data_IF_412319298912
#
_entry.id   IF_412319298912
#
_cell.length_a   1.000
_cell.length_b   1.000
_cell.length_c   1.000
_cell.angle_alpha   90.00
_cell.angle_beta   90.00
_cell.angle_gamma   90.00
#
_symmetry.space_group_name_H-M   'P 1'
#
loop_
_entity.id
_entity.type
_entity.pdbx_description
1 polymer ?
#
# COMPACT_ATOMS: atom_id res chain seq x y z
N UNK A 1 2.06 -11.61 -27.39
CA UNK A 1 1.43 -10.99 -28.15
C UNK A 1 1.76 -10.38 -29.72
N UNK A 2 0.78 -9.59 -30.57
CA UNK A 2 1.28 -9.32 -31.54
C UNK A 2 2.44 -7.86 -30.97
N UNK A 3 2.75 -7.49 -32.17
CA UNK A 3 4.03 -6.20 -32.13
C UNK A 3 3.15 -4.98 -32.08
N UNK A 4 2.10 -5.12 -32.45
CA UNK A 4 0.89 -3.51 -33.05
C UNK A 4 -0.22 -3.46 -31.58
N UNK A 5 0.40 -4.45 -30.77
CA UNK A 5 -0.66 -4.05 -29.30
C UNK A 5 0.01 -3.49 -28.40
N UNK A 6 1.39 -3.47 -28.56
CA UNK A 6 2.50 -3.37 -27.06
C UNK A 6 2.75 -1.39 -27.33
N UNK A 7 1.57 -0.74 -26.68
CA UNK A 7 1.96 0.71 -26.13
C UNK A 7 2.28 1.29 -24.72
N UNK A 8 2.45 2.01 -24.52
CA UNK A 8 2.75 2.32 -23.27
C UNK A 8 2.04 1.40 -21.76
N UNK A 9 0.69 1.75 -22.10
CA UNK A 9 -0.46 0.90 -21.29
C UNK A 9 0.11 -0.60 -20.89
N UNK A 10 0.04 -0.97 -22.15
CA UNK A 10 0.41 -2.77 -22.10
C UNK A 10 1.47 -2.78 -21.17
N UNK A 11 2.90 -2.27 -21.53
CA UNK A 11 3.70 -2.10 -20.62
C UNK A 11 3.70 -1.75 -19.24
N UNK A 12 3.22 -1.02 -18.60
CA UNK A 12 3.13 -0.27 -17.68
C UNK A 12 1.98 -1.69 -17.33
N UNK A 13 1.06 -2.13 -17.34
CA UNK A 13 0.10 -3.56 -17.29
C UNK A 13 0.55 -4.54 -16.95
N UNK A 14 2.00 -4.81 -17.61
CA UNK A 14 3.06 -6.31 -17.85
C UNK A 14 4.12 -6.14 -16.15
N UNK A 15 4.43 -4.95 -16.16
CA UNK A 15 5.41 -4.26 -15.25
C UNK A 15 4.87 -4.39 -14.29
N UNK A 16 3.80 -3.93 -14.02
CA UNK A 16 2.22 -4.42 -12.62
C UNK A 16 2.49 -5.63 -12.62
N UNK A 17 2.16 -6.46 -13.58
CA UNK A 17 1.87 -8.05 -13.14
C UNK A 17 2.76 -8.23 -12.50
N UNK A 18 4.17 -8.49 -13.54
CA UNK A 18 5.69 -9.10 -12.54
C UNK A 18 5.97 -8.33 -11.44
N UNK A 19 5.78 -7.21 -10.92
CA UNK A 19 5.59 -6.80 -9.85
C UNK A 19 4.98 -7.36 -8.32
N UNK A 20 3.77 -7.85 -8.87
CA UNK A 20 2.39 -7.87 -7.89
C UNK A 20 3.44 -9.67 -8.00
N UNK A 21 3.75 -10.27 -8.98
CA UNK A 21 4.02 -11.66 -9.34
C UNK A 21 5.29 -12.20 -8.49
N UNK A 22 6.45 -11.09 -8.26
CA UNK A 22 7.75 -11.20 -7.57
C UNK A 22 8.40 -11.90 -9.28
N UNK A 23 8.50 -11.48 -10.17
CA UNK A 23 8.46 -11.67 -11.66
C UNK A 23 9.70 -10.83 -11.89
N UNK A 24 11.11 -10.94 -11.21
CA UNK A 24 12.12 -9.60 -11.38
C UNK A 24 12.52 -9.96 -12.89
N UNK A 25 12.83 -10.84 -13.25
CA UNK A 25 13.47 -11.41 -14.71
C UNK A 25 12.26 -10.92 -15.77
N UNK A 26 11.76 -11.23 -15.78
CA UNK A 26 10.18 -10.89 -16.64
C UNK A 26 10.33 -9.17 -17.06
N UNK A 27 10.36 -8.50 -15.38
CA UNK A 27 10.54 -7.15 -15.52
C UNK A 27 11.14 -6.31 -16.19
N UNK A 28 12.36 -6.79 -15.89
CA UNK A 28 14.01 -6.48 -16.65
C UNK A 28 13.90 -7.12 -17.87
N UNK A 29 13.59 -8.38 -18.40
CA UNK A 29 13.55 -8.45 -19.83
C UNK A 29 12.53 -7.30 -20.72
N UNK A 30 11.05 -6.95 -20.05
CA UNK A 30 10.44 -6.47 -20.95
C UNK A 30 10.77 -4.87 -20.69
N UNK A 31 11.27 -4.01 -19.61
CA UNK A 31 11.75 -3.17 -19.68
C UNK A 31 12.52 -3.13 -20.76
N UNK A 32 13.78 -3.95 -21.09
CA UNK A 32 14.93 -3.85 -21.92
C UNK A 32 13.94 -3.66 -23.27
N UNK A 33 13.24 -4.08 -23.46
CA UNK A 33 12.34 -4.33 -24.98
C UNK A 33 12.16 -2.85 -25.34
N UNK A 34 11.63 -2.03 -24.42
CA UNK A 34 11.38 -0.65 -24.68
C UNK A 34 12.29 0.47 -24.72
N UNK A 35 12.66 0.80 -26.39
CA UNK A 35 13.54 1.35 -26.24
C UNK A 35 13.26 3.17 -26.03
N UNK A 36 12.12 3.66 -26.29
CA UNK A 36 11.90 4.75 -25.35
C UNK A 36 10.99 5.09 -24.42
N UNK A 37 11.78 4.91 -23.13
CA UNK A 37 10.97 4.45 -21.91
C UNK A 37 10.74 6.19 -21.17
N UNK A 38 9.29 6.28 -21.24
CA UNK A 38 8.40 7.34 -20.65
C UNK A 38 8.48 7.18 -19.13
N UNK A 39 8.40 8.59 -18.68
CA UNK A 39 8.51 8.80 -17.32
C UNK A 39 7.33 8.05 -16.34
N UNK A 40 6.59 7.36 -16.82
CA UNK A 40 4.89 6.49 -16.77
C UNK A 40 6.01 4.88 -16.15
N UNK A 41 6.84 4.64 -17.77
CA UNK A 41 7.55 3.25 -17.65
C UNK A 41 8.44 3.27 -16.40
N UNK A 42 9.04 4.39 -16.57
CA UNK A 42 10.55 4.61 -15.41
C UNK A 42 9.81 4.61 -14.21
N UNK A 43 8.61 4.94 -13.50
CA UNK A 43 8.00 5.27 -12.32
C UNK A 43 7.41 3.74 -12.32
N UNK A 44 6.97 2.82 -13.10
CA UNK A 44 6.32 1.46 -12.90
C UNK A 44 7.56 0.25 -12.67
N UNK A 45 8.51 0.79 -13.09
CA UNK A 45 10.10 -0.43 -13.14
C UNK A 45 10.13 0.30 -11.54
N UNK A 46 10.24 1.59 -10.81
CA UNK A 46 10.62 1.84 -9.95
C UNK A 46 9.83 1.56 -8.82
N UNK A 47 8.43 1.49 -9.27
CA UNK A 47 7.08 0.20 -8.21
C UNK A 47 7.94 -0.96 -8.08
N UNK A 48 8.29 -1.42 -9.27
CA UNK A 48 8.78 -3.06 -9.61
C UNK A 48 9.59 -3.27 -8.51
N UNK A 49 10.72 -2.28 -8.39
CA UNK A 49 11.51 -2.95 -7.86
C UNK A 49 11.68 -2.35 -5.96
N UNK A 50 10.84 -1.59 -5.92
CA UNK A 50 10.60 -0.84 -4.65
C UNK A 50 9.59 -2.14 -4.31
N UNK A 51 8.60 -2.89 -4.85
CA UNK A 51 8.29 -4.10 -4.05
C UNK A 51 9.02 -4.96 -4.13
N UNK A 52 9.86 -5.07 -4.62
CA UNK A 52 10.68 -6.68 -4.50
C UNK A 52 11.98 -5.97 -3.87
N UNK A 53 12.07 -4.93 -3.30
CA UNK A 53 13.25 -4.52 -2.13
C UNK A 53 14.42 -4.37 -2.88
N UNK A 54 14.18 -3.95 -4.38
CA UNK A 54 15.59 -4.16 -4.80
C UNK A 54 15.93 -2.51 -4.75
N UNK A 55 16.33 -1.99 -3.53
CA UNK A 55 16.02 -0.33 -3.77
C UNK A 55 17.12 0.29 -4.32
N UNK A 56 18.56 -0.30 -4.43
CA UNK A 56 19.57 -0.23 -4.76
C UNK A 56 19.61 0.33 -6.54
N UNK A 57 18.86 -0.52 -6.88
CA UNK A 57 18.41 -0.37 -8.47
C UNK A 57 17.62 0.51 -8.80
N UNK A 58 16.00 0.58 -8.12
CA UNK A 58 15.52 1.50 -7.80
C UNK A 58 15.94 3.01 -7.84
N UNK A 59 16.69 3.05 -6.90
CA UNK A 59 17.44 4.25 -6.83
C UNK A 59 18.51 4.93 -8.09
N UNK A 60 19.22 3.90 -8.50
CA UNK A 60 19.79 4.35 -9.65
C UNK A 60 19.29 4.69 -11.35
N UNK A 61 18.05 3.32 -10.80
CA UNK A 61 17.33 4.24 -11.97
C UNK A 61 16.34 5.43 -12.44
N UNK A 62 16.33 5.86 -11.14
CA UNK A 62 15.49 7.60 -10.89
C UNK A 62 16.93 8.47 -10.97
N UNK A 63 18.01 7.91 -10.43
CA UNK A 63 19.30 8.77 -10.76
C UNK A 63 19.98 9.07 -12.27
N UNK A 64 19.87 8.19 -12.87
CA UNK A 64 19.98 7.91 -13.87
C UNK A 64 19.06 9.05 -15.03
N UNK A 65 17.61 8.31 -14.94
CA UNK A 65 16.72 9.80 -15.26
C UNK A 65 16.86 11.10 -15.21
N UNK A 66 17.35 11.08 -13.99
CA UNK A 66 17.20 12.72 -13.30
C UNK A 66 18.58 12.98 -14.23
N UNK A 67 19.96 12.60 -14.45
CA UNK A 67 20.52 13.38 -15.43
C UNK A 67 19.85 14.21 -16.86
N UNK A 68 18.87 13.57 -17.22
CA UNK A 68 18.37 13.87 -18.56
C UNK A 68 16.82 14.29 -18.03
N UNK A 69 15.94 14.11 -17.53
CA UNK A 69 14.87 15.03 -17.15
C UNK A 69 14.32 14.63 -15.74
N UNK A 70 13.22 15.46 -15.42
CA UNK A 70 12.72 15.73 -14.36
C UNK A 70 12.00 14.58 -13.46
N UNK A 71 12.80 14.07 -12.49
CA UNK A 71 12.41 12.50 -11.98
C UNK A 71 10.36 12.97 -11.64
N UNK A 72 9.56 12.24 -11.07
CA UNK A 72 8.02 12.21 -10.61
C UNK A 72 8.00 11.73 -9.01
N UNK A 73 7.43 12.26 -8.26
CA UNK A 73 7.41 11.98 -7.03
C UNK A 73 6.83 11.35 -6.94
N UNK A 74 5.84 10.47 -8.02
CA UNK A 74 5.73 8.53 -7.46
C UNK A 74 6.89 7.69 -7.63
N UNK A 75 8.12 8.14 -8.27
CA UNK A 75 9.13 7.39 -8.34
C UNK A 75 9.66 7.51 -6.97
N UNK A 76 9.40 8.28 -5.67
CA UNK A 76 10.02 8.38 -4.95
C UNK A 76 9.02 7.83 -3.82
N UNK A 77 8.09 8.06 -4.18
CA UNK A 77 6.58 7.42 -3.28
C UNK A 77 6.52 5.98 -3.32
N UNK A 78 7.49 5.06 -4.82
CA UNK A 78 6.95 4.21 -4.97
C UNK A 78 8.52 3.42 -3.61
N UNK A 79 9.31 3.97 -4.12
CA UNK A 79 10.35 3.62 -2.90
C UNK A 79 10.08 3.93 -1.34
N UNK A 80 9.82 5.01 -0.85
CA UNK A 80 9.08 4.87 0.04
C UNK A 80 8.26 3.89 0.65
N UNK A 81 7.17 3.41 0.00
CA UNK A 81 6.18 2.33 -0.09
C UNK A 81 6.60 1.04 0.22
N UNK A 82 7.76 0.88 -0.88
CA UNK A 82 8.22 -0.28 -0.42
C UNK A 82 9.28 -0.46 0.83
N UNK A 83 10.35 0.65 0.96
CA UNK A 83 11.08 0.70 2.40
C UNK A 83 9.92 1.06 3.58
N UNK A 84 8.84 1.23 3.66
CA UNK A 84 7.90 0.99 4.74
C UNK A 84 7.53 -0.08 4.69
N UNK A 85 7.48 -1.48 3.81
CA UNK A 85 6.83 -2.52 4.26
C UNK A 85 8.17 -3.70 4.50
N UNK A 86 9.54 -3.17 4.09
CA UNK A 86 10.66 -3.75 4.34
C UNK A 86 11.37 -3.10 5.92
N UNK A 87 10.83 -1.91 6.35
CA UNK A 87 11.38 -1.61 7.63
C UNK A 87 12.34 -0.81 7.31
N UNK A 88 13.17 -0.28 6.44
CA UNK A 88 14.00 0.56 5.93
C UNK A 88 14.03 1.82 6.42
N UNK A 89 14.12 2.16 8.35
CA UNK A 89 14.01 3.43 7.84
C UNK A 89 14.79 5.08 7.58
N UNK A 90 16.10 4.05 7.60
CA UNK A 90 17.14 4.76 7.15
C UNK A 90 17.15 5.22 5.49
N UNK A 91 16.46 4.29 4.62
CA UNK A 91 16.12 4.61 3.35
C UNK A 91 15.00 5.69 3.58
N UNK A 92 14.33 5.22 3.82
CA UNK A 92 12.89 5.88 3.78
C UNK A 92 12.98 7.50 4.20
N UNK A 93 14.30 7.45 5.60
CA UNK A 93 14.22 8.74 5.79
C UNK A 93 15.64 10.14 4.26
N UNK A 94 16.27 9.09 3.53
CA UNK A 94 17.24 9.89 2.70
C UNK A 94 16.03 9.88 1.56
N UNK A 95 14.68 8.84 1.19
CA UNK A 95 14.35 9.06 0.02
C UNK A 95 12.98 10.38 0.32
N UNK A 96 12.64 10.28 1.25
CA UNK A 96 12.06 11.89 2.12
C UNK A 96 13.05 13.20 2.21
N UNK A 97 14.29 13.14 2.18
CA UNK A 97 14.97 14.10 2.19
C UNK A 97 14.92 14.81 0.62
N UNK A 98 15.37 13.80 0.07
CA UNK A 98 15.33 14.12 -1.17
C UNK A 98 14.08 14.53 -2.10
N UNK A 99 12.93 13.79 -1.86
CA UNK A 99 11.73 14.43 -2.04
C UNK A 99 11.56 15.57 -1.86
N UNK A 100 11.30 16.13 -0.38
CA UNK A 100 11.38 17.66 -0.32
C UNK A 100 11.84 18.76 -0.79
N UNK A 101 13.20 17.93 -0.81
CA UNK A 101 14.32 19.16 -1.88
C UNK A 101 13.92 19.10 -3.25
N UNK A 102 13.20 18.26 -3.87
CA UNK A 102 12.55 18.60 -5.37
C UNK A 102 11.27 18.43 -5.81
N UNK A 103 10.41 18.48 -4.62
CA UNK A 103 9.18 18.52 -5.00
C UNK A 103 8.37 19.47 -3.95
N UNK A 104 9.14 20.36 -3.60
CA UNK A 104 8.65 21.62 -2.32
C UNK A 104 7.33 22.16 -2.56
N UNK A 105 6.68 22.28 -4.59
CA UNK A 105 5.36 22.59 -4.40
C UNK A 105 3.97 21.27 -4.50
N UNK A 106 4.60 19.90 -4.29
CA UNK A 106 3.65 19.23 -4.39
C UNK A 106 3.34 18.68 -3.42
N UNK A 107 2.45 19.43 -2.44
CA UNK A 107 2.20 19.64 -1.21
C UNK A 107 1.22 17.94 -0.40
N UNK A 108 0.33 17.49 -1.69
CA UNK A 108 0.08 15.91 -1.64
C UNK A 108 0.76 15.36 -1.76
N UNK A 109 1.62 15.29 -2.53
CA UNK A 109 2.75 14.25 -2.42
C UNK A 109 3.60 14.24 -1.05
N UNK A 110 4.12 15.19 -0.76
CA UNK A 110 5.23 15.27 0.56
C UNK A 110 4.33 14.97 1.66
N UNK A 111 2.82 14.94 1.90
CA UNK A 111 1.83 14.47 3.02
C UNK A 111 1.81 13.45 2.35
N UNK A 112 1.83 12.54 1.93
CA UNK A 112 1.67 10.91 1.81
C UNK A 112 3.11 10.63 2.10
N UNK A 113 4.15 11.15 1.40
CA UNK A 113 5.60 10.97 1.98
C UNK A 113 5.92 10.63 3.35
N UNK A 114 5.51 12.39 3.84
CA UNK A 114 5.76 11.86 5.74
C UNK A 114 4.76 10.96 6.32
N UNK A 115 3.93 10.59 5.58
CA UNK A 115 3.08 9.19 6.47
C UNK A 115 3.65 8.24 6.33
N UNK A 116 4.16 7.68 5.19
CA UNK A 116 5.23 6.61 4.78
C UNK A 116 6.13 6.18 5.41
N UNK A 117 7.16 8.26 5.80
CA UNK A 117 8.29 7.93 6.66
C UNK A 117 8.06 7.97 8.30
N UNK A 118 6.54 8.43 8.69
CA UNK A 118 6.36 8.50 9.91
C UNK A 118 5.64 6.82 10.36
N UNK A 119 5.53 6.06 9.40
CA UNK A 119 4.69 4.83 9.10
C UNK A 119 5.82 3.79 9.44
N UNK A 120 7.50 4.17 8.80
CA UNK A 120 8.51 2.91 8.86
C UNK A 120 9.36 3.43 10.35
N UNK A 121 8.92 4.67 10.58
CA UNK A 121 9.37 4.96 12.06
C UNK A 121 8.47 4.00 13.01
N UNK A 122 7.50 4.54 13.30
CA UNK A 122 6.25 3.21 13.73
C UNK A 122 6.53 1.70 13.68
N UNK A 123 6.89 1.00 12.34
CA UNK A 123 7.16 -0.21 12.20
C UNK A 123 8.32 -0.96 13.02
N UNK A 124 9.28 0.11 13.38
CA UNK A 124 10.06 -0.13 14.20
C UNK A 124 10.45 0.40 15.63
N UNK A 125 9.25 1.00 16.16
CA UNK A 125 9.01 1.06 17.41
C UNK A 125 9.39 2.56 17.90
N UNK A 126 9.84 3.15 17.14
CA UNK A 126 10.40 4.83 17.40
C UNK A 126 9.26 5.95 17.06
N UNK A 127 8.63 5.62 18.29
CA UNK A 127 7.28 6.59 18.86
C UNK A 127 7.90 7.97 18.14
N UNK A 128 8.69 8.29 19.04
CA UNK A 128 9.19 9.80 18.88
C UNK A 128 9.41 10.56 17.65
N UNK A 129 10.67 9.60 17.00
CA UNK A 129 10.36 10.12 15.16
C UNK A 129 9.54 10.18 14.48
N UNK A 130 8.22 9.53 14.33
CA UNK A 130 6.71 9.19 14.12
C UNK A 130 6.57 10.35 14.23
N UNK A 131 6.49 11.27 15.54
CA UNK A 131 5.78 12.14 16.23
C UNK A 131 6.54 13.39 15.07
N UNK A 132 7.73 13.12 15.84
CA UNK A 132 8.22 14.53 15.30
C UNK A 132 8.11 14.66 13.46
N UNK A 133 8.01 13.49 12.84
CA UNK A 133 7.53 13.79 11.38
C UNK A 133 6.01 13.95 11.11
N UNK A 134 5.16 13.57 12.01
CA UNK A 134 4.17 14.17 12.05
C UNK A 134 3.85 15.51 12.15
N UNK A 135 4.62 16.19 13.56
CA UNK A 135 4.53 17.38 13.54
C UNK A 135 4.95 18.52 12.65
N UNK A 136 6.26 17.79 12.10
CA UNK A 136 6.42 18.84 11.13
C UNK A 136 5.97 18.85 10.03
N UNK A 137 4.85 17.74 9.46
CA UNK A 137 4.09 17.76 8.34
C UNK A 137 3.06 18.75 8.71
N UNK A 138 2.64 18.50 10.20
CA UNK A 138 1.22 19.77 10.06
C UNK A 138 1.72 20.90 9.93
N UNK A 139 3.01 21.52 10.65
CA UNK A 139 3.70 22.66 10.62
C UNK A 139 3.45 23.79 9.06
N UNK A 140 4.34 22.47 8.45
CA UNK A 140 4.45 23.01 7.02
C UNK A 140 3.91 22.70 5.84
N UNK A 141 2.67 21.21 5.77
CA UNK A 141 1.90 21.31 4.64
C UNK A 141 0.69 21.06 4.94
N UNK A 142 0.14 20.82 6.70
CA UNK A 142 -1.48 21.02 7.26
C UNK A 142 -1.49 19.38 7.56
N UNK A 143 -2.77 19.05 7.85
CA UNK A 143 -3.47 18.09 8.47
C UNK A 143 -4.21 17.13 7.11
N UNK A 144 -4.69 17.77 6.50
CA UNK A 144 -5.32 17.21 5.59
C UNK A 144 -4.51 16.14 4.60
N UNK A 145 -5.14 14.63 5.05
CA UNK A 145 -4.62 14.03 4.62
C UNK A 145 -5.56 12.90 3.88
N UNK A 146 -5.72 11.73 2.79
CA UNK A 146 -6.56 11.66 1.91
C UNK A 146 -6.32 10.07 2.99
N UNK A 147 -7.46 9.65 3.60
CA UNK A 147 -7.81 8.40 4.35
C UNK A 147 -7.17 7.21 3.18
N UNK A 148 -6.71 6.00 3.61
CA UNK A 148 -6.92 4.78 3.47
C UNK A 148 -8.50 4.10 3.37
N UNK A 149 -8.89 3.92 1.65
CA UNK A 149 -10.13 3.83 1.50
C UNK A 149 -10.11 1.94 0.46
N UNK A 150 -11.18 1.10 0.65
CA UNK A 150 -11.53 0.25 -0.03
C UNK A 150 -12.41 0.20 -0.30
N UNK A 151 -12.94 -0.23 -1.66
CA UNK A 151 -14.42 0.07 -2.42
C UNK A 151 -13.99 -2.02 -2.55
N UNK A 152 -15.58 -1.70 -2.71
CA UNK A 152 -16.09 -3.13 -3.45
C UNK A 152 -17.55 -3.15 -4.08
N UNK A 153 -17.78 -4.00 -5.12
CA UNK A 153 -18.78 -3.22 -5.76
C UNK A 153 -19.92 -5.00 -5.25
N UNK A 154 -21.09 -5.03 -4.83
CA UNK A 154 -22.11 -6.03 -4.58
C UNK A 154 -23.54 -5.51 -5.21
N UNK A 155 -23.85 -6.41 -5.91
CA UNK A 155 -25.26 -6.06 -6.71
C UNK A 155 -25.48 -5.37 -7.57
N UNK A 156 -24.32 -4.71 -8.19
CA UNK A 156 -24.50 -3.57 -8.79
C UNK A 156 -24.13 -1.96 -8.14
N UNK A 157 -23.91 -2.23 -6.73
CA UNK A 157 -23.57 -1.23 -5.85
C UNK A 157 -21.84 -1.13 -5.36
N UNK A 158 -21.59 0.12 -5.78
CA UNK A 158 -20.16 0.40 -5.47
C UNK A 158 -20.51 0.86 -3.58
N UNK A 159 -19.60 -0.47 -2.72
CA UNK A 159 -19.24 0.36 -1.18
C UNK A 159 -18.34 0.24 -0.93
N UNK A 160 -18.46 1.91 0.04
CA UNK A 160 -16.65 2.20 0.29
C UNK A 160 -16.70 1.56 2.02
N UNK A 161 -15.30 2.00 2.47
CA UNK A 161 -14.90 1.02 3.56
C UNK A 161 -13.68 1.93 3.79
N UNK A 162 -13.68 2.22 5.12
CA UNK A 162 -12.45 3.30 5.89
C UNK A 162 -11.76 1.90 7.31
N UNK A 163 -11.08 2.60 7.69
CA UNK A 163 -10.45 1.76 9.10
C UNK A 163 -11.64 2.16 9.77
N UNK A 164 -11.93 1.19 10.73
CA UNK A 164 -12.84 1.21 11.64
C UNK A 164 -14.30 2.37 10.96
N UNK A 165 -14.72 1.60 9.98
CA UNK A 165 -16.09 2.41 9.42
C UNK A 165 -16.79 1.87 10.19
N UNK A 166 -17.90 3.12 10.50
CA UNK A 166 -19.55 2.54 11.06
C UNK A 166 -20.60 3.05 10.41
N UNK A 167 -20.27 3.76 9.48
CA UNK A 167 -21.46 4.87 8.57
C UNK A 167 -21.92 3.68 7.89
N UNK A 168 -22.17 2.20 7.87
CA UNK A 168 -22.83 1.26 6.68
C UNK A 168 -23.97 0.88 7.83
N UNK A 169 -24.80 0.84 7.29
CA UNK A 169 -26.21 0.25 8.33
C UNK A 169 -26.35 -1.04 9.11
N UNK A 170 -25.38 -1.85 8.49
CA UNK A 170 -25.12 -3.06 9.07
C UNK A 170 -24.07 -3.04 9.29
N UNK A 171 -23.17 -1.75 9.97
CA UNK A 171 -21.58 -1.97 10.10
C UNK A 171 -21.34 -2.86 11.76
N UNK A 172 -22.27 -2.75 12.89
CA UNK A 172 -21.81 -3.62 13.65
C UNK A 172 -22.48 -5.33 13.61
N UNK A 173 -22.62 -5.74 12.83
CA UNK A 173 -23.03 -7.36 11.85
C UNK A 173 -21.70 -7.55 11.17
N UNK A 174 -20.77 -6.38 10.73
CA UNK A 174 -19.87 -6.47 9.59
C UNK A 174 -18.50 -6.56 10.64
N UNK A 175 -18.49 -5.43 11.58
CA UNK A 175 -17.72 -5.82 12.90
C UNK A 175 -17.65 -7.16 13.75
N UNK A 176 -18.38 -7.40 14.03
CA UNK A 176 -18.58 -9.01 14.61
C UNK A 176 -18.27 -10.26 13.69
N UNK A 177 -18.46 -9.94 12.37
CA UNK A 177 -18.15 -10.94 11.66
C UNK A 177 -16.80 -10.77 11.09
N UNK A 178 -15.79 -9.64 11.27
CA UNK A 178 -14.93 -9.35 11.01
C UNK A 178 -13.67 -10.07 12.35
N UNK A 179 -14.21 -9.94 13.32
CA UNK A 179 -13.83 -10.57 14.68
C UNK A 179 -14.43 -11.82 14.90
N UNK A 180 -15.02 -12.62 14.43
CA UNK A 180 -15.28 -14.06 14.49
C UNK A 180 -14.23 -14.75 13.58
N UNK A 181 -14.26 -13.94 12.31
CA UNK A 181 -13.11 -14.36 11.13
C UNK A 181 -11.64 -14.32 11.76
N UNK A 182 -11.01 -12.88 12.26
CA UNK A 182 -10.23 -12.96 13.24
C UNK A 182 -9.92 -13.88 14.11
N UNK A 183 -10.65 -14.25 15.19
CA UNK A 183 -10.72 -15.22 16.22
C UNK A 183 -10.46 -16.33 15.78
N UNK A 184 -11.39 -17.03 14.47
CA UNK A 184 -10.84 -18.19 13.53
C UNK A 184 -9.48 -18.40 13.53
N UNK A 185 -9.06 -17.40 12.72
CA UNK A 185 -7.84 -17.52 12.06
C UNK A 185 -6.94 -17.57 13.50
N UNK A 186 -6.43 -16.71 14.23
CA UNK A 186 -5.61 -17.14 15.51
C UNK A 186 -5.42 -18.44 15.68
N UNK A 187 -7.00 -18.82 15.88
CA UNK A 187 -6.56 -20.34 17.15
C UNK A 187 -5.75 -21.30 15.76
N UNK A 188 -5.72 -20.84 14.74
CA UNK A 188 -4.67 -21.38 13.43
C UNK A 188 -3.89 -21.12 12.77
N UNK A 189 -2.91 -20.53 13.93
CA UNK A 189 -2.06 -19.57 13.71
C UNK A 189 -1.44 -18.50 12.87
N UNK A 190 -2.66 -17.41 12.90
CA UNK A 190 -2.06 -16.18 12.36
C UNK A 190 -1.91 -15.19 13.35
N UNK A 191 -0.63 -14.75 13.46
CA UNK A 191 -0.16 -13.82 14.18
C UNK A 191 -0.26 -12.15 13.78
N UNK A 192 -0.95 -11.70 14.75
CA UNK A 192 -1.01 -10.22 14.24
C UNK A 192 0.06 -8.89 13.81
N UNK A 193 0.68 -8.43 12.87
CA UNK A 193 1.94 -7.92 12.67
C UNK A 193 2.01 -6.36 13.31
N UNK A 194 2.37 -6.44 14.74
CA UNK A 194 1.94 -5.20 15.49
C UNK A 194 3.01 -3.67 14.73
N UNK A 195 3.90 -4.41 13.51
CA UNK A 195 4.70 -3.42 12.69
C UNK A 195 3.89 -2.87 11.78
N UNK A 196 2.48 -3.32 11.46
CA UNK A 196 1.43 -2.36 10.40
C UNK A 196 0.38 -1.72 11.43
N UNK A 197 0.47 -1.72 12.69
CA UNK A 197 0.22 -0.34 13.33
C UNK A 197 0.29 1.18 12.61
N UNK A 198 -0.48 2.08 12.60
CA UNK A 198 -0.05 3.56 12.34
C UNK A 198 -0.13 4.80 12.89
N UNK A 199 -0.34 4.31 14.51
CA UNK A 199 -0.22 4.67 15.70
C UNK A 199 -0.20 3.91 16.42
N UNK A 200 -0.10 4.70 17.88
CA UNK A 200 0.37 3.85 19.43
C UNK A 200 -1.13 3.86 19.24
N UNK A 201 -1.57 2.15 20.28
CA UNK A 201 -2.80 2.08 20.74
C UNK A 201 -3.09 2.74 21.93
N UNK A 202 -4.30 2.84 22.65
CA UNK A 202 -5.35 3.48 23.52
C UNK A 202 -4.82 2.00 24.03
N UNK A 203 -5.18 2.41 25.77
CA UNK A 203 -5.05 1.70 27.02
C UNK A 203 -6.02 0.47 26.69
N UNK A 204 -7.11 0.83 26.25
CA UNK A 204 -8.14 -0.03 25.92
C UNK A 204 -8.07 -1.12 24.49
N UNK A 205 -7.29 -0.68 23.31
CA UNK A 205 -6.46 -1.57 21.82
C UNK A 205 -5.94 -2.31 22.54
N UNK A 206 -5.96 -3.30 20.91
CA UNK A 206 -4.93 -4.53 21.14
C UNK A 206 -4.66 -4.08 19.75
N UNK A 207 -3.29 -4.79 19.48
CA UNK A 207 -2.90 -4.93 18.10
C UNK A 207 -4.27 -5.76 16.97
N UNK A 208 -5.06 -6.73 17.58
CA UNK A 208 -6.00 -7.24 16.72
C UNK A 208 -7.15 -6.73 16.62
N UNK A 209 -7.48 -5.93 17.78
CA UNK A 209 -8.55 -5.14 17.57
C UNK A 209 -8.71 -3.61 16.75
N UNK A 210 -7.22 -3.27 16.56
CA UNK A 210 -7.38 -2.42 15.19
C UNK A 210 -6.78 -2.59 13.99
N UNK A 211 -6.17 -3.50 13.35
CA UNK A 211 -5.95 -4.57 12.51
C UNK A 211 -7.01 -4.79 11.64
N UNK A 212 -7.50 -6.10 12.59
CA UNK A 212 -8.71 -6.50 12.59
C UNK A 212 -9.83 -5.33 11.73
N UNK A 213 -10.05 -4.26 11.82
CA UNK A 213 -10.47 -3.17 11.23
C UNK A 213 -10.48 -2.64 10.28
N UNK A 214 -9.34 -2.75 9.69
CA UNK A 214 -8.72 -1.85 8.09
C UNK A 214 -10.09 -2.38 7.36
N UNK A 215 -9.92 -1.38 6.01
CA UNK A 215 -10.52 -1.18 5.19
C UNK A 215 -11.09 -2.73 4.33
N UNK A 216 -9.85 -3.08 3.92
CA UNK A 216 -9.49 -4.36 3.42
C UNK A 216 -10.71 -5.50 4.14
N UNK A 217 -10.27 -5.92 5.07
CA UNK A 217 -10.81 -6.85 5.90
C UNK A 217 -12.57 -6.47 6.19
N UNK A 218 -13.11 -5.12 6.29
CA UNK A 218 -14.01 -5.04 6.57
C UNK A 218 -15.06 -5.15 5.16
N UNK A 219 -14.09 -4.94 4.06
CA UNK A 219 -14.79 -5.00 2.37
C UNK A 219 -15.02 -6.52 2.42
N UNK A 220 -14.06 -7.55 2.64
CA UNK A 220 -14.27 -8.80 2.20
C UNK A 220 -15.41 -9.48 3.06
N UNK A 221 -15.35 -8.82 4.48
CA UNK A 221 -16.23 -9.46 5.82
C UNK A 221 -17.95 -9.07 5.31
N UNK A 222 -17.75 -8.13 4.31
CA UNK A 222 -19.31 -7.68 3.81
C UNK A 222 -19.84 -8.72 3.01
N UNK A 223 -18.84 -9.12 2.40
CA UNK A 223 -19.10 -10.38 1.24
C UNK A 223 -20.15 -11.57 1.70
N UNK A 224 -18.95 -12.01 3.32
CA UNK A 224 -19.29 -12.63 3.92
C UNK A 224 -20.79 -12.98 4.71
N UNK A 225 -20.80 -11.73 4.84
CA UNK A 225 -22.95 -11.57 5.55
C UNK A 225 -23.46 -11.72 4.45
N UNK A 226 -23.13 -12.04 3.03
CA UNK A 226 -24.51 -12.30 2.33
C UNK A 226 -25.06 -13.08 1.99
N UNK A 227 -26.33 -13.64 1.73
CA UNK A 227 -26.54 -15.06 1.69
C UNK A 227 -25.99 -15.67 0.35
N UNK A 228 -26.29 -14.95 -0.47
CA UNK A 228 -25.96 -14.93 -2.09
C UNK A 228 -24.48 -14.23 -2.29
N UNK A 229 -23.26 -15.88 -2.32
CA UNK A 229 -22.34 -15.40 -2.17
C UNK A 229 -21.46 -15.35 -3.85
N UNK A 230 -20.70 -14.45 -4.01
CA UNK A 230 -20.53 -14.08 -5.34
C UNK A 230 -19.24 -15.23 -6.18
N UNK A 231 -18.89 -15.24 -7.08
CA UNK A 231 -18.54 -16.11 -8.27
C UNK A 231 -17.31 -15.30 -7.91
N UNK A 232 -16.58 -14.38 -7.56
CA UNK A 232 -15.44 -13.45 -6.95
C UNK A 232 -15.97 -12.33 -6.04
N UNK A 233 -15.04 -12.09 -5.45
CA UNK A 233 -14.76 -10.94 -5.06
C UNK A 233 -13.86 -9.85 -5.75
N UNK A 234 -14.10 -8.56 -5.45
CA UNK A 234 -13.00 -7.41 -6.18
C UNK A 234 -13.51 -6.55 -5.29
N UNK A 235 -11.51 -6.29 -4.13
CA UNK A 235 -11.34 -5.48 -3.44
C UNK A 235 -10.53 -4.34 -3.69
N UNK A 236 -10.83 -3.28 -4.45
CA UNK A 236 -9.68 -2.34 -4.60
C UNK A 236 -9.48 -1.41 -3.71
N UNK A 237 -7.89 -0.80 -3.31
CA UNK A 237 -7.67 0.52 -2.32
C UNK A 237 -6.70 1.32 -2.91
N UNK A 238 -6.84 2.37 -2.58
CA UNK A 238 -6.31 3.82 -3.27
C UNK A 238 -5.17 3.97 -2.44
N UNK A 239 -4.33 3.02 -1.53
CA UNK A 239 -2.71 2.95 -0.60
C UNK A 239 -2.88 1.26 -0.91
N UNK A 240 -1.61 0.96 -1.29
CA UNK A 240 -0.96 -0.87 -0.73
C UNK A 240 -1.40 -1.19 0.26
N UNK A 241 -2.12 -2.56 0.22
CA UNK A 241 -2.71 -3.16 1.30
C UNK A 241 -1.04 -3.42 2.12
N UNK A 242 -1.90 -3.48 3.54
CA UNK A 242 -1.02 -3.83 4.62
C UNK A 242 -0.42 -5.30 4.63
N UNK A 243 0.54 -5.39 4.76
CA UNK A 243 1.52 -7.22 4.90
C UNK A 243 0.52 -8.14 5.50
N UNK A 244 -0.05 -7.53 6.79
CA UNK A 244 -0.92 -8.08 7.86
C UNK A 244 -2.37 -8.13 7.18
N UNK A 245 -3.31 -6.96 6.68
CA UNK A 245 -4.11 -7.72 5.71
C UNK A 245 -3.68 -8.38 4.52
N UNK A 246 -2.33 -8.60 3.93
CA UNK A 246 -2.50 -9.66 2.79
C UNK A 246 -2.17 -11.35 3.59
N UNK A 247 -1.44 -11.26 4.39
CA UNK A 247 -1.62 -12.31 5.12
C UNK A 247 -2.66 -13.42 5.64
N UNK A 248 -3.78 -12.41 5.81
CA UNK A 248 -5.01 -12.36 6.36
C UNK A 248 -5.70 -12.88 5.29
N UNK A 249 -5.52 -12.15 4.23
CA UNK A 249 -6.58 -12.63 3.24
C UNK A 249 -6.04 -13.55 2.34
N UNK A 250 -5.06 -14.88 2.17
CA UNK A 250 -4.33 -15.29 1.93
C UNK A 250 -4.86 -16.70 2.94
N UNK A 251 -4.65 -16.58 3.96
CA UNK A 251 -5.40 -17.60 4.70
C UNK A 251 -6.83 -17.48 4.88
N UNK A 252 -7.58 -16.35 4.34
CA UNK A 252 -9.32 -16.70 4.21
C UNK A 252 -9.64 -17.86 3.12
N UNK A 253 -8.33 -17.27 1.63
CA UNK A 253 -8.87 -18.18 0.76
C UNK A 253 -8.55 -18.57 0.69
N UNK A 254 -7.53 -19.37 1.20
CA UNK A 254 -6.97 -20.77 1.20
C UNK A 254 -7.89 -22.18 1.95
N UNK A 255 -8.69 -21.20 2.65
CA UNK A 255 -9.45 -21.88 3.81
C UNK A 255 -11.15 -22.15 3.33
N UNK A 256 -11.28 -21.28 2.48
CA UNK A 256 -12.90 -20.92 1.58
C UNK A 256 -13.03 -21.97 0.44
N UNK A 257 -11.45 -22.86 0.11
CA UNK A 257 -11.53 -23.71 -1.13
C UNK A 257 -12.14 -24.95 -0.34
#
# INVERSE_FOLDING_TARGET
>A
MPDHLRNEITYICVLNACSHSGLLDQAHSIFNEISQKSKKIIAAMVDCLSRLYIFDEAQKLIDDYEKSNPPSSVMYMAILSGARNSRQYILSQKIYDRMTMLFSNEKEALMSGSVLLGNTYLSIGDHEQAENVRLNRIKELGTKIQPGVSWTEFKGEILEFKANDRRHPRSEEIHAKAKYISDVLIKHGHEYDASWKTRPLDEDETTESVLCTHSERLAITYHFLQEEHPSFIQITKNLRICGDCLIWVSIVLDRAS
#
